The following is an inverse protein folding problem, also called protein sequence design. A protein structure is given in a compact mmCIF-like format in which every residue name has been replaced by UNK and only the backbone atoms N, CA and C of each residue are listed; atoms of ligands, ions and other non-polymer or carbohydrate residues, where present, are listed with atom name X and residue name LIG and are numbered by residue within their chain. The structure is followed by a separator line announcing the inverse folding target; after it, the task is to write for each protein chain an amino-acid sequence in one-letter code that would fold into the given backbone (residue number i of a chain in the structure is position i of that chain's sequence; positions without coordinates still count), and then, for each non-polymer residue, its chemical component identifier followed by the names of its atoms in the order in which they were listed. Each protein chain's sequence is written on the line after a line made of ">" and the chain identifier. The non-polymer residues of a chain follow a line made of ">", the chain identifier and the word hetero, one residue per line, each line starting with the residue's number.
data_IF_169820924521
#
_entry.id   IF_169820924521
#
_cell.length_a   1.000
_cell.length_b   1.000
_cell.length_c   1.000
_cell.angle_alpha   90.00
_cell.angle_beta   90.00
_cell.angle_gamma   90.00
#
_symmetry.space_group_name_H-M   'P 1'
#
loop_
_entity.id
_entity.type
_entity.pdbx_description
1 polymer ?
#
# COMPACT_ATOMS: atom_id res chain seq x y z
N UNK A 1 2.85 7.98 23.06
CA UNK A 1 1.80 8.48 21.81
C UNK A 1 1.88 9.80 21.46
N UNK A 2 2.28 9.43 20.14
CA UNK A 2 2.62 11.06 19.64
C UNK A 2 3.92 11.43 19.10
N UNK A 3 5.11 10.86 19.69
CA UNK A 3 7.01 10.54 19.49
C UNK A 3 7.29 10.02 18.34
N UNK A 4 7.80 9.78 17.63
CA UNK A 4 8.64 8.69 16.85
C UNK A 4 9.82 7.94 17.99
N UNK A 5 9.68 6.73 17.54
CA UNK A 5 10.81 5.96 18.13
C UNK A 5 12.04 6.16 17.88
N UNK A 6 12.45 6.33 16.61
CA UNK A 6 14.03 6.48 16.19
C UNK A 6 14.18 7.92 16.63
N UNK A 7 13.88 8.81 16.26
CA UNK A 7 14.53 10.44 15.89
C UNK A 7 13.71 11.32 17.06
N UNK A 8 12.71 10.55 17.88
CA UNK A 8 11.57 11.95 19.57
C UNK A 8 11.52 12.54 19.22
N UNK A 9 10.80 12.65 17.91
CA UNK A 9 10.06 13.83 17.09
C UNK A 9 9.00 13.71 17.57
N UNK A 10 7.89 14.63 17.32
CA UNK A 10 6.66 14.89 17.80
C UNK A 10 5.54 14.44 16.05
N UNK A 11 4.39 13.08 16.10
CA UNK A 11 4.31 13.11 15.30
C UNK A 11 2.94 13.72 14.93
N UNK A 12 2.48 13.85 13.83
CA UNK A 12 1.63 14.47 13.08
C UNK A 12 0.66 14.16 12.37
N UNK A 13 -0.93 14.14 12.26
CA UNK A 13 -1.61 13.64 11.28
C UNK A 13 -1.37 14.31 9.77
N UNK A 14 -1.22 14.34 8.99
CA UNK A 14 -1.39 14.88 7.26
C UNK A 14 -2.41 16.02 7.36
N UNK A 15 -2.70 16.89 6.91
CA UNK A 15 -3.06 18.01 6.43
C UNK A 15 -4.67 17.04 5.76
N UNK A 16 -4.15 15.91 4.56
CA UNK A 16 -5.14 15.34 4.06
C UNK A 16 -5.83 13.94 4.19
N UNK A 17 -5.24 13.68 5.44
CA UNK A 17 -5.97 12.46 6.40
C UNK A 17 -7.27 12.44 6.75
N UNK A 18 -7.97 13.49 6.41
CA UNK A 18 -9.51 13.81 6.84
C UNK A 18 -10.31 12.39 6.48
N UNK A 19 -11.80 12.15 6.54
CA UNK A 19 -12.24 11.25 6.29
C UNK A 19 -12.50 11.77 4.98
N UNK A 20 -13.39 13.17 4.95
CA UNK A 20 -13.88 13.29 3.29
C UNK A 20 -12.76 12.70 1.79
N UNK A 21 -11.30 13.97 2.27
CA UNK A 21 -10.53 13.51 1.58
C UNK A 21 -9.37 12.02 1.45
N UNK A 22 -9.35 11.26 2.08
CA UNK A 22 -9.34 9.99 2.27
C UNK A 22 -10.30 9.29 1.28
N UNK A 23 -11.76 9.55 1.34
CA UNK A 23 -12.55 8.57 0.36
C UNK A 23 -12.55 9.03 -0.49
N UNK A 24 -12.22 10.48 -1.08
CA UNK A 24 -12.43 11.14 -2.50
C UNK A 24 -10.84 10.33 -3.13
N UNK A 25 -9.93 10.22 -2.24
CA UNK A 25 -8.57 10.05 -2.55
C UNK A 25 -8.48 8.36 -2.99
N UNK A 26 -8.99 7.59 -2.61
CA UNK A 26 -9.66 6.21 -2.63
C UNK A 26 -10.67 5.68 -3.97
N UNK A 27 -11.25 6.44 -4.37
CA UNK A 27 -12.29 6.64 -5.47
C UNK A 27 -11.57 6.87 -6.88
N UNK A 28 -11.00 8.41 -6.37
CA UNK A 28 -9.86 8.65 -7.42
C UNK A 28 -8.70 7.36 -7.90
N UNK A 29 -7.81 6.87 -7.33
CA UNK A 29 -7.05 5.44 -7.08
C UNK A 29 -7.41 4.94 -7.46
N UNK A 30 -8.27 4.44 -7.30
CA UNK A 30 -8.99 2.81 -7.75
C UNK A 30 -9.33 3.29 -8.94
N UNK A 31 -10.13 3.99 -9.79
CA UNK A 31 -10.64 4.64 -11.13
C UNK A 31 -9.03 4.41 -12.25
N UNK A 32 -7.86 5.31 -11.40
CA UNK A 32 -6.64 5.49 -12.19
C UNK A 32 -5.75 3.84 -11.85
N UNK A 33 -6.02 3.07 -10.92
CA UNK A 33 -4.77 2.03 -10.41
C UNK A 33 -5.34 1.07 -11.43
N UNK A 34 -6.53 0.85 -11.26
CA UNK A 34 -7.28 -0.56 -11.98
C UNK A 34 -6.77 -0.66 -13.53
N UNK A 35 -6.83 0.43 -14.45
CA UNK A 35 -6.16 0.29 -15.65
C UNK A 35 -4.79 -0.29 -15.57
N UNK A 36 -3.80 0.22 -14.62
CA UNK A 36 -2.37 0.19 -14.88
C UNK A 36 -2.39 -1.49 -14.03
N UNK A 37 -3.10 -2.13 -13.61
CA UNK A 37 -2.99 -3.18 -12.77
C UNK A 37 -3.23 -4.42 -14.11
N UNK A 38 -4.45 -4.05 -14.91
CA UNK A 38 -5.23 -4.27 -16.01
C UNK A 38 -3.62 -4.86 -16.93
N UNK A 39 -3.17 -3.56 -17.18
CA UNK A 39 -2.21 -3.24 -18.28
C UNK A 39 -0.67 -4.08 -17.79
N UNK A 40 -0.09 -4.43 -16.74
CA UNK A 40 0.73 -5.18 -16.18
C UNK A 40 -0.14 -6.35 -15.91
N UNK A 41 -1.44 -6.89 -15.43
CA UNK A 41 -1.55 -8.14 -15.71
C UNK A 41 -1.52 -9.00 -16.84
N UNK A 42 -1.86 -8.50 -17.89
CA UNK A 42 -1.47 -9.16 -19.40
C UNK A 42 -0.27 -9.34 -19.75
N UNK A 43 0.78 -8.33 -19.27
CA UNK A 43 2.10 -8.71 -19.36
C UNK A 43 2.56 -10.11 -18.57
N UNK A 44 1.62 -10.72 -17.89
CA UNK A 44 2.46 -11.19 -16.76
C UNK A 44 3.26 -10.84 -15.56
N UNK A 45 3.25 -9.29 -15.42
CA UNK A 45 3.90 -8.60 -14.46
C UNK A 45 3.47 -8.37 -13.25
N UNK A 46 2.41 -8.63 -12.89
CA UNK A 46 1.67 -8.31 -11.85
C UNK A 46 1.50 -9.58 -11.00
N UNK A 47 2.05 -9.59 -9.43
CA UNK A 47 1.54 -10.69 -8.63
C UNK A 47 0.51 -9.35 -7.85
N UNK A 48 -0.65 -10.34 -7.28
CA UNK A 48 -1.37 -9.86 -6.00
C UNK A 48 -1.56 -10.30 -4.77
N UNK A 49 -1.15 -9.07 -3.87
CA UNK A 49 -0.49 -10.14 -2.42
C UNK A 49 -1.73 -8.97 -1.40
N UNK A 50 -2.50 -10.19 -0.38
CA UNK A 50 -3.21 -9.90 0.37
C UNK A 50 -2.53 -8.68 1.16
N UNK A 51 -2.74 -7.28 1.37
CA UNK A 51 -2.36 -6.13 2.52
C UNK A 51 -3.00 -6.44 3.38
N UNK A 52 -3.69 -7.27 3.92
CA UNK A 52 -4.30 -7.11 5.26
C UNK A 52 -3.42 -8.20 6.05
N UNK A 53 -3.43 -7.52 7.80
CA UNK A 53 -2.10 -7.92 8.84
C UNK A 53 -1.32 -7.52 9.22
N UNK A 54 -0.21 -8.38 10.08
CA UNK A 54 0.87 -7.33 10.60
C UNK A 54 1.90 -7.09 9.72
N UNK A 55 2.34 -6.22 9.43
CA UNK A 55 3.35 -5.78 8.55
C UNK A 55 4.66 -6.88 8.34
N UNK A 56 4.85 -7.85 8.99
CA UNK A 56 5.58 -8.89 8.96
C UNK A 56 4.89 -9.85 8.68
N UNK A 57 3.59 -10.09 8.95
CA UNK A 57 3.09 -11.28 7.79
C UNK A 57 3.07 -10.47 6.11
N UNK A 58 2.80 -9.83 6.09
CA UNK A 58 2.60 -8.97 4.55
C UNK A 58 4.10 -9.26 4.05
N UNK A 59 5.03 -8.80 4.63
CA UNK A 59 6.28 -8.87 4.34
C UNK A 59 6.71 -10.19 3.93
N UNK A 60 6.59 -11.54 4.79
CA UNK A 60 6.66 -12.90 4.31
C UNK A 60 5.97 -13.24 3.06
N UNK A 61 4.50 -12.76 2.60
CA UNK A 61 3.90 -12.72 1.87
C UNK A 61 4.59 -12.16 0.64
N UNK A 62 5.00 -11.18 0.39
CA UNK A 62 5.63 -9.98 -0.43
C UNK A 62 6.93 -10.68 -0.70
N UNK A 63 8.03 -11.25 -0.01
CA UNK A 63 9.34 -11.91 -0.04
C UNK A 63 8.95 -13.41 -0.83
N UNK A 64 7.82 -14.20 -0.46
CA UNK A 64 7.55 -15.18 -0.98
C UNK A 64 7.04 -15.32 -2.87
N UNK A 65 6.46 -13.71 -3.11
CA UNK A 65 6.15 -13.53 -4.42
C UNK A 65 7.40 -13.63 -4.89
N UNK A 66 7.99 -12.86 -4.37
CA UNK A 66 9.58 -12.33 -5.33
C UNK A 66 10.64 -13.45 -6.10
N UNK A 67 10.59 -14.55 -4.98
CA UNK A 67 11.21 -15.33 -5.04
C UNK A 67 10.71 -16.83 -6.67
N UNK A 68 9.08 -16.31 -6.50
CA UNK A 68 8.94 -17.42 -8.17
C UNK A 68 8.74 -16.39 -9.36
N UNK A 69 9.43 -15.12 -8.93
CA UNK A 69 10.09 -14.41 -10.35
C UNK A 69 11.27 -13.56 -10.89
N UNK A 70 11.80 -14.87 -10.01
CA UNK A 70 13.70 -15.35 -9.94
C UNK A 70 13.96 -16.58 -11.21
#
# INVERSE_FOLDING_TARGET
>A
AGVCDECRGQLSQRADDQPATVNARLETNRAWTEALAEYYGKQGKLEAIDGTGSPDDITARLEGALVKVS
#
